data_IF_125864105283
#
_entry.id   IF_125864105283
#
_cell.length_a   1.000
_cell.length_b   1.000
_cell.length_c   1.000
_cell.angle_alpha   90.00
_cell.angle_beta   90.00
_cell.angle_gamma   90.00
#
_symmetry.space_group_name_H-M   'P 1'
#
loop_
_entity.id
_entity.type
_entity.pdbx_description
1 polymer ?
#
# COMPACT_ATOMS: atom_id res chain seq x y z
N UNK A 1 -54.73 52.47 14.42
CA UNK A 1 -53.55 52.05 14.66
C UNK A 1 -53.40 50.84 14.27
N UNK A 2 -53.14 49.66 13.94
CA UNK A 2 -53.06 48.09 13.45
C UNK A 2 -51.51 47.76 14.27
N UNK A 3 -51.21 46.71 14.85
CA UNK A 3 -49.91 46.17 15.15
C UNK A 3 -50.85 44.78 15.87
N UNK A 4 -50.11 43.59 15.42
CA UNK A 4 -50.75 42.38 15.99
C UNK A 4 -49.05 41.71 16.61
N UNK A 5 -48.95 41.14 17.62
CA UNK A 5 -47.84 40.24 17.57
C UNK A 5 -48.27 38.93 18.16
N UNK A 6 -47.92 37.98 17.13
CA UNK A 6 -48.80 36.31 17.42
C UNK A 6 -47.41 35.36 17.17
N UNK A 7 -47.28 34.34 17.67
CA UNK A 7 -46.63 33.01 17.79
C UNK A 7 -45.32 33.36 18.36
N UNK A 8 -44.76 32.04 19.57
CA UNK A 8 -44.72 30.72 18.89
C UNK A 8 -44.73 29.79 20.18
N UNK A 9 -45.50 28.43 20.34
CA UNK A 9 -46.17 27.32 20.70
C UNK A 9 -45.10 26.53 20.08
N UNK A 10 -43.92 26.18 21.25
CA UNK A 10 -43.10 25.28 20.81
C UNK A 10 -43.58 23.77 20.97
N UNK A 11 -43.81 23.29 19.29
CA UNK A 11 -44.34 21.67 18.82
C UNK A 11 -42.79 20.77 19.06
N UNK A 12 -42.82 20.59 20.39
CA UNK A 12 -41.91 19.19 20.23
C UNK A 12 -42.02 18.38 19.25
N UNK A 13 -41.28 17.81 18.40
CA UNK A 13 -41.07 16.87 16.93
C UNK A 13 -39.97 16.16 17.31
N UNK A 14 -40.36 14.80 18.32
CA UNK A 14 -38.97 14.21 18.67
C UNK A 14 -38.62 13.39 17.06
N UNK A 15 -37.34 13.61 16.65
CA UNK A 15 -37.25 12.83 15.45
C UNK A 15 -36.12 11.72 15.72
N UNK A 16 -36.64 10.54 15.37
CA UNK A 16 -35.91 9.59 16.29
C UNK A 16 -34.65 9.35 14.84
N UNK A 17 -33.28 9.57 14.86
CA UNK A 17 -32.57 9.98 13.88
C UNK A 17 -31.81 8.47 13.43
N UNK A 18 -32.34 7.03 12.55
CA UNK A 18 -31.72 6.43 12.17
C UNK A 18 -30.45 6.36 11.89
N UNK A 19 -29.66 5.64 12.43
CA UNK A 19 -27.92 5.59 12.83
C UNK A 19 -28.27 4.91 10.92
N UNK A 20 -27.85 5.71 10.11
CA UNK A 20 -27.34 5.42 8.47
C UNK A 20 -25.73 5.24 8.87
N UNK A 21 -25.50 4.13 9.31
CA UNK A 21 -24.16 3.52 9.10
C UNK A 21 -23.32 4.61 8.01
N UNK A 22 -22.81 5.78 8.20
CA UNK A 22 -22.06 6.63 7.18
C UNK A 22 -21.05 5.53 6.20
N UNK A 23 -21.24 6.12 4.99
CA UNK A 23 -20.38 5.90 4.27
C UNK A 23 -19.15 6.71 4.68
N UNK A 24 -18.32 6.71 5.90
CA UNK A 24 -16.83 7.61 5.81
C UNK A 24 -16.43 6.99 5.18
N UNK A 25 -16.12 7.95 3.76
CA UNK A 25 -15.12 8.28 3.34
C UNK A 25 -13.76 8.89 3.53
N UNK A 26 -12.48 8.20 3.93
CA UNK A 26 -11.21 9.11 4.58
C UNK A 26 -10.81 8.86 3.08
N UNK A 27 -10.52 10.75 2.95
CA UNK A 27 -9.64 10.64 1.88
C UNK A 27 -7.81 10.54 1.91
N UNK A 28 -7.62 9.64 0.67
CA UNK A 28 -5.89 9.30 0.65
C UNK A 28 -5.34 9.93 -0.06
N UNK A 29 -4.08 10.67 0.19
CA UNK A 29 -3.51 11.05 -0.44
C UNK A 29 -2.74 10.26 -1.94
N UNK A 30 -2.73 10.69 -3.05
CA UNK A 30 -1.85 9.71 -3.79
C UNK A 30 -1.33 10.68 -4.63
N UNK A 31 0.43 9.86 -5.30
CA UNK A 31 1.23 10.65 -6.52
C UNK A 31 0.67 11.20 -7.47
N UNK A 32 0.94 11.96 -8.07
CA UNK A 32 0.34 12.67 -9.30
C UNK A 32 0.53 11.18 -10.33
N UNK A 33 1.86 10.37 -9.82
CA UNK A 33 1.98 9.11 -11.31
C UNK A 33 0.70 8.18 -10.75
N UNK A 34 0.52 8.05 -9.41
CA UNK A 34 -0.38 7.23 -9.01
C UNK A 34 -1.84 7.41 -10.04
N UNK A 35 -2.07 8.43 -9.26
CA UNK A 35 -3.48 9.12 -9.93
C UNK A 35 -3.18 8.70 -11.62
N UNK A 36 -2.70 9.30 -12.63
CA UNK A 36 -2.61 8.54 -13.71
C UNK A 36 -2.58 7.34 -13.98
N UNK A 37 -2.02 6.33 -13.32
CA UNK A 37 -2.00 5.21 -13.75
C UNK A 37 -3.65 4.79 -13.44
N UNK A 38 -4.28 5.08 -12.24
CA UNK A 38 -5.30 4.36 -11.84
C UNK A 38 -6.56 5.06 -12.72
N UNK A 39 -6.67 6.63 -13.17
CA UNK A 39 -7.52 6.70 -14.26
C UNK A 39 -7.35 6.45 -15.67
N UNK A 40 -6.22 5.96 -16.02
CA UNK A 40 -5.96 5.28 -17.30
C UNK A 40 -6.47 3.88 -17.33
N UNK A 41 -6.28 3.12 -16.33
CA UNK A 41 -7.00 1.37 -15.96
C UNK A 41 -8.39 1.79 -15.96
N UNK A 42 -9.10 2.67 -15.14
CA UNK A 42 -10.90 2.67 -15.21
C UNK A 42 -11.08 3.79 -16.57
N UNK A 43 -10.37 4.44 -17.20
CA UNK A 43 -10.99 4.87 -18.49
C UNK A 43 -10.70 3.41 -19.56
N UNK A 44 -9.75 2.28 -19.31
CA UNK A 44 -9.54 1.12 -19.89
C UNK A 44 -10.51 0.33 -19.61
N UNK A 45 -11.26 0.29 -18.56
CA UNK A 45 -12.19 -1.00 -18.27
C UNK A 45 -14.04 -0.01 -18.48
N UNK A 46 -13.95 1.27 -18.36
CA UNK A 46 -15.03 1.79 -18.66
C UNK A 46 -15.03 1.97 -20.32
N UNK A 47 -14.17 1.43 -21.44
CA UNK A 47 -14.20 1.52 -22.60
C UNK A 47 -15.38 1.47 -23.84
N UNK A 48 -15.46 -0.09 -23.33
CA UNK A 48 -16.29 -0.90 -23.87
C UNK A 48 -17.41 -1.58 -22.93
N UNK A 49 -17.59 -1.04 -22.00
CA UNK A 49 -18.78 -1.75 -20.81
C UNK A 49 -19.86 -0.84 -21.12
N UNK A 50 -20.77 -2.95 -21.26
CA UNK A 50 -22.31 -2.34 -20.81
C UNK A 50 -22.91 -2.78 -19.67
N UNK A 51 -23.00 -1.86 -18.70
CA UNK A 51 -23.44 -1.23 -17.34
C UNK A 51 -23.18 -0.31 -16.87
N UNK A 52 -23.07 -0.19 -15.66
CA UNK A 52 -23.12 0.58 -14.19
C UNK A 52 -21.64 0.96 -14.62
N UNK A 53 -20.87 2.06 -14.40
CA UNK A 53 -19.29 2.48 -14.34
C UNK A 53 -18.83 2.14 -13.36
N UNK A 54 -17.57 1.73 -13.92
CA UNK A 54 -16.57 1.02 -12.57
C UNK A 54 -16.05 2.01 -11.91
N UNK A 55 -16.01 3.61 -10.58
CA UNK A 55 -15.12 3.76 -10.39
C UNK A 55 -13.40 3.52 -9.81
N UNK A 56 -12.89 4.65 -9.35
CA UNK A 56 -11.76 4.16 -8.94
C UNK A 56 -12.07 3.54 -7.73
N UNK A 57 -12.59 3.79 -6.68
CA UNK A 57 -12.84 3.20 -5.49
C UNK A 57 -12.72 1.83 -5.66
N UNK A 58 -13.92 1.08 -6.53
CA UNK A 58 -14.09 -0.29 -6.60
C UNK A 58 -12.65 -0.98 -7.03
N UNK A 59 -12.06 -0.55 -8.40
CA UNK A 59 -11.03 -0.77 -8.37
C UNK A 59 -9.90 -1.17 -7.70
N UNK A 60 -9.66 -0.04 -6.68
CA UNK A 60 -8.52 -0.04 -5.42
C UNK A 60 -9.23 -1.13 -4.70
N UNK A 61 -10.50 -1.64 -4.24
CA UNK A 61 -10.70 -3.02 -3.55
C UNK A 61 -10.51 -4.01 -4.01
N UNK A 62 -10.68 -4.05 -5.16
CA UNK A 62 -10.74 -5.65 -6.15
C UNK A 62 -9.09 -5.47 -6.16
N UNK A 63 -8.22 -4.93 -6.61
CA UNK A 63 -7.03 -4.44 -6.54
C UNK A 63 -6.20 -5.27 -5.41
N UNK A 64 -6.65 -4.47 -4.05
CA UNK A 64 -6.21 -5.32 -2.65
C UNK A 64 -6.81 -6.45 -1.99
N UNK A 65 -7.67 -6.58 -2.70
CA UNK A 65 -8.20 -8.19 -2.15
C UNK A 65 -7.31 -9.43 -3.23
N UNK A 66 -6.79 -9.34 -4.37
CA UNK A 66 -5.96 -9.84 -5.29
C UNK A 66 -4.50 -9.97 -4.78
N UNK A 67 -4.27 -8.86 -3.69
CA UNK A 67 -2.57 -8.96 -2.88
C UNK A 67 -2.07 -10.10 -2.43
N UNK A 68 -0.86 -10.83 -2.91
CA UNK A 68 -0.48 -11.60 -2.15
C UNK A 68 0.92 -11.57 -0.81
N UNK A 69 0.90 -12.45 0.05
CA UNK A 69 2.20 -11.92 1.10
C UNK A 69 3.17 -11.59 0.18
N UNK A 70 3.28 -12.46 -1.31
CA UNK A 70 5.05 -12.29 -1.96
C UNK A 70 4.99 -10.90 -2.53
N UNK A 71 3.61 -10.45 -3.16
CA UNK A 71 3.28 -8.78 -3.78
C UNK A 71 3.68 -8.17 -2.91
N UNK A 72 3.43 -7.70 -1.33
CA UNK A 72 3.62 -7.28 -0.77
C UNK A 72 5.32 -7.06 0.05
N UNK A 73 5.82 -8.62 -0.02
CA UNK A 73 7.44 -8.59 -0.11
C UNK A 73 8.03 -8.09 -0.99
N UNK A 74 7.70 -7.78 -2.47
CA UNK A 74 8.12 -7.58 -3.38
C UNK A 74 8.09 -6.46 -4.03
N UNK A 75 6.79 -5.29 -2.94
CA UNK A 75 6.89 -3.76 -2.83
C UNK A 75 7.92 -3.58 -1.53
N UNK A 76 7.93 -4.27 -0.50
CA UNK A 76 8.94 -3.69 0.07
C UNK A 76 10.35 -3.84 -0.14
N UNK A 77 10.50 -5.00 -1.02
CA UNK A 77 11.86 -4.87 -1.23
C UNK A 77 12.23 -3.90 -2.71
N UNK A 78 11.50 -3.71 -3.18
CA UNK A 78 11.85 -2.39 -4.46
C UNK A 78 11.65 -1.11 -4.25
N UNK A 79 11.36 -0.60 -2.57
CA UNK A 79 11.17 0.40 -1.57
C UNK A 79 12.30 0.52 -1.38
N UNK A 80 13.00 -0.42 -0.90
CA UNK A 80 14.66 -0.31 -0.15
C UNK A 80 15.61 0.63 -0.87
N UNK A 81 16.38 1.41 -0.24
CA UNK A 81 17.42 2.26 -0.92
C UNK A 81 18.22 1.49 -0.71
N UNK A 82 19.68 2.02 -1.40
CA UNK A 82 20.82 0.71 -1.87
C UNK A 82 21.30 1.00 -0.07
N UNK A 83 21.46 2.00 0.38
CA UNK A 83 22.05 1.82 2.29
C UNK A 83 21.23 0.63 2.81
N UNK A 84 19.81 0.81 2.59
CA UNK A 84 19.14 -0.20 3.31
C UNK A 84 19.70 -1.77 3.28
N UNK A 85 19.58 -1.90 1.42
CA UNK A 85 19.85 -2.96 0.94
C UNK A 85 21.84 -3.40 1.24
N UNK A 86 22.36 -2.50 1.34
CA UNK A 86 23.87 -3.18 2.25
C UNK A 86 23.74 -3.32 3.65
N UNK A 87 23.28 -2.55 4.08
CA UNK A 87 22.52 -2.74 5.69
C UNK A 87 22.30 -4.41 6.21
N UNK A 88 21.05 -4.68 5.44
CA UNK A 88 20.44 -5.82 4.99
C UNK A 88 21.51 -6.72 4.99
N UNK A 89 22.06 -7.17 3.66
CA UNK A 89 23.11 -7.80 3.51
C UNK A 89 24.33 -8.10 4.42
N UNK A 90 25.21 -6.91 4.48
CA UNK A 90 25.58 -7.03 5.85
C UNK A 90 25.24 -7.73 7.15
N UNK A 91 24.05 -7.56 7.75
CA UNK A 91 23.61 -7.89 8.57
C UNK A 91 23.31 -9.48 8.64
N UNK A 92 23.36 -9.93 7.00
CA UNK A 92 22.63 -11.43 7.05
C UNK A 92 24.23 -12.14 6.94
N UNK A 93 25.74 -11.28 6.52
CA UNK A 93 26.69 -12.19 6.17
C UNK A 93 27.12 -11.94 7.73
N UNK A 94 27.00 -10.96 8.23
CA UNK A 94 27.68 -11.00 9.81
C UNK A 94 26.81 -12.08 10.90
N UNK A 95 25.90 -12.18 10.58
CA UNK A 95 25.06 -13.23 11.87
C UNK A 95 25.76 -14.65 11.01
N UNK A 96 26.08 -14.97 9.72
CA UNK A 96 26.77 -15.91 9.14
C UNK A 96 28.06 -16.29 9.52
N UNK A 97 28.98 -15.31 9.08
CA UNK A 97 30.09 -15.09 9.53
C UNK A 97 30.75 -14.29 10.94
N UNK A 98 30.52 -15.06 12.17
CA UNK A 98 30.72 -13.94 13.33
C UNK A 98 32.19 -13.53 12.89
N UNK A 99 32.02 -12.18 13.25
CA UNK A 99 33.43 -11.35 12.96
C UNK A 99 33.50 -10.61 12.09
N UNK A 100 32.71 -10.88 11.12
CA UNK A 100 32.52 -10.12 9.93
C UNK A 100 32.85 -8.87 9.96
N UNK A 101 34.14 -7.80 9.92
CA UNK A 101 34.33 -6.34 9.48
C UNK A 101 33.60 -5.99 8.50
N UNK A 102 33.04 -4.41 8.29
CA UNK A 102 32.86 -3.49 7.34
C UNK A 102 33.65 -3.52 6.23
N UNK A 103 34.85 -3.61 6.39
CA UNK A 103 35.68 -3.39 5.28
C UNK A 103 36.30 -4.59 4.73
N UNK A 104 35.88 -6.20 5.57
CA UNK A 104 35.69 -6.86 4.80
C UNK A 104 34.86 -7.65 3.95
N UNK A 105 33.70 -7.18 4.61
CA UNK A 105 32.38 -6.73 3.48
C UNK A 105 33.22 -6.12 2.33
N UNK A 106 32.83 -5.05 2.26
CA UNK A 106 33.31 -4.43 1.08
C UNK A 106 34.19 -4.88 0.03
N UNK A 107 35.34 -5.72 0.37
CA UNK A 107 36.15 -6.65 0.18
C UNK A 107 35.32 -7.35 -0.61
N UNK A 108 34.56 -8.23 0.30
CA UNK A 108 33.89 -9.52 -0.55
C UNK A 108 32.83 -8.76 -1.75
N UNK A 109 32.16 -8.05 -1.75
CA UNK A 109 31.56 -6.86 -2.34
C UNK A 109 31.81 -6.67 -3.28
N UNK A 110 32.99 -5.67 -3.78
CA UNK A 110 34.26 -5.38 -4.72
C UNK A 110 34.41 -6.04 -5.36
N UNK A 111 35.06 -7.85 -5.06
CA UNK A 111 35.68 -8.73 -5.44
C UNK A 111 34.50 -9.82 -6.11
N UNK A 112 33.05 -8.89 -6.21
CA UNK A 112 32.21 -9.95 -6.31
C UNK A 112 31.87 -11.27 -5.82
N UNK A 113 32.13 -11.81 -5.10
CA UNK A 113 32.14 -13.08 -4.34
C UNK A 113 30.79 -12.95 -3.29
N UNK A 114 29.77 -11.50 -3.11
CA UNK A 114 29.02 -11.16 -2.82
C UNK A 114 27.92 -10.49 -3.82
N UNK A 115 26.94 -11.13 -4.01
CA UNK A 115 25.81 -10.37 -4.57
C UNK A 115 24.57 -10.30 -4.61
N UNK A 116 23.65 -9.22 -4.65
CA UNK A 116 22.46 -9.49 -4.31
C UNK A 116 21.22 -10.54 -5.17
N UNK A 117 21.95 -10.63 -6.17
CA UNK A 117 21.29 -12.18 -7.12
C UNK A 117 21.88 -13.36 -6.66
N UNK A 118 22.95 -13.77 -5.65
CA UNK A 118 23.12 -14.55 -5.53
C UNK A 118 22.12 -15.64 -4.04
N UNK A 119 21.28 -14.91 -3.18
CA UNK A 119 20.77 -14.67 -2.66
C UNK A 119 19.22 -15.46 -3.07
N UNK A 120 18.52 -15.55 -3.92
CA UNK A 120 17.27 -16.11 -4.53
C UNK A 120 17.41 -17.83 -4.73
N UNK A 121 19.12 -18.09 -4.93
CA UNK A 121 19.37 -19.23 -4.59
C UNK A 121 19.44 -20.40 -3.26
N UNK A 122 19.95 -19.17 -2.33
CA UNK A 122 19.87 -19.76 -0.94
C UNK A 122 18.89 -20.24 0.03
N UNK A 123 17.73 -19.85 -0.47
CA UNK A 123 16.53 -20.49 -0.15
C UNK A 123 15.95 -21.38 -0.38
N UNK A 124 16.55 -22.28 -1.67
CA UNK A 124 16.26 -23.66 -1.67
C UNK A 124 16.21 -24.93 -1.44
N UNK A 125 18.11 -24.41 -0.87
CA UNK A 125 19.05 -25.91 -0.25
C UNK A 125 18.64 -26.29 1.03
N UNK A 126 17.74 -25.61 2.40
CA UNK A 126 17.36 -25.80 3.24
C UNK A 126 16.51 -26.18 3.25
N UNK A 127 16.05 -27.27 2.98
CA UNK A 127 14.67 -28.33 2.97
C UNK A 127 15.73 -29.24 3.32
N UNK A 128 15.86 -29.94 4.79
CA UNK A 128 16.73 -31.24 4.85
C UNK A 128 15.13 -32.29 4.94
N UNK A 129 15.34 -33.49 4.11
CA UNK A 129 14.70 -34.65 4.28
C UNK A 129 15.08 -35.62 5.43
#
# INVERSE_FOLDING_TARGET
MNQNSVADVASAKSKVSKLAKGNSSIPVRISAQGKGKLDALVARINKDRVGRRVKPDDLICYSLDLLTDQHLQEIGARLLTNKERMEILYGKLSKANRGLSRDEFLGMLLEGKVTWLSHEKCLHEAKPA
#
